data_IF_675316956622
#
_entry.id   IF_675316956622
#
_cell.length_a   1.000
_cell.length_b   1.000
_cell.length_c   1.000
_cell.angle_alpha   90.00
_cell.angle_beta   90.00
_cell.angle_gamma   90.00
#
_symmetry.space_group_name_H-M   'P 1'
#
loop_
_entity.id
_entity.type
_entity.pdbx_description
1 polymer ?
#
# COMPACT_ATOMS: atom_id res chain seq x y z
N UNK A 1 -12.23 -6.61 10.28
CA UNK A 1 -11.73 -7.86 10.56
C UNK A 1 -10.53 -7.97 10.54
N UNK A 2 -9.61 -8.20 9.34
CA UNK A 2 -7.84 -8.47 9.20
C UNK A 2 -7.38 -6.84 10.38
N UNK A 3 -7.58 -6.03 10.35
CA UNK A 3 -7.02 -4.87 10.65
C UNK A 3 -7.00 -5.24 12.31
N UNK A 4 -8.18 -5.73 13.20
CA UNK A 4 -7.87 -5.87 14.11
C UNK A 4 -7.82 -6.87 14.23
N UNK A 5 -7.21 -7.99 14.20
CA UNK A 5 -5.83 -9.18 14.08
C UNK A 5 -5.49 -8.80 14.42
N UNK A 6 -4.25 -7.38 13.85
CA UNK A 6 -2.88 -6.98 13.74
C UNK A 6 -3.13 -6.47 15.27
N UNK A 7 -3.84 -5.57 15.70
CA UNK A 7 -3.95 -4.64 17.23
C UNK A 7 -4.20 -5.64 18.40
N UNK A 8 -4.56 -6.65 17.77
CA UNK A 8 -4.67 -7.83 18.88
C UNK A 8 -3.45 -8.74 19.36
N UNK A 9 -2.80 -8.99 17.90
CA UNK A 9 -1.20 -9.44 18.09
C UNK A 9 -0.18 -8.45 18.87
N UNK A 10 -0.16 -7.55 18.84
CA UNK A 10 0.70 -6.53 19.13
C UNK A 10 0.56 -6.73 21.12
N UNK A 11 -0.70 -7.04 21.64
CA UNK A 11 -1.15 -7.41 22.85
C UNK A 11 -0.02 -9.04 23.69
N UNK A 12 -0.16 -9.58 22.48
CA UNK A 12 0.05 -11.04 22.57
C UNK A 12 1.69 -11.32 22.24
N UNK A 13 2.38 -10.57 21.57
CA UNK A 13 3.75 -10.40 21.15
C UNK A 13 4.06 -10.81 19.61
N UNK A 14 5.14 -10.93 19.57
CA UNK A 14 5.97 -11.18 18.06
C UNK A 14 5.90 -12.21 17.38
N UNK A 15 5.50 -13.14 18.31
CA UNK A 15 4.70 -15.11 17.77
C UNK A 15 3.75 -14.53 16.96
N UNK A 16 2.92 -14.50 17.87
CA UNK A 16 1.49 -14.03 17.58
C UNK A 16 0.91 -12.83 16.14
N UNK A 17 1.63 -11.59 16.35
CA UNK A 17 1.77 -11.26 15.77
C UNK A 17 2.25 -11.37 14.10
N UNK A 18 3.30 -12.37 13.68
CA UNK A 18 3.69 -12.79 12.91
C UNK A 18 2.18 -13.93 12.32
N UNK A 19 1.85 -14.56 13.63
CA UNK A 19 0.65 -15.55 12.72
C UNK A 19 -0.75 -14.68 12.40
N UNK A 20 -1.33 -13.53 12.91
CA UNK A 20 -2.70 -13.16 12.46
C UNK A 20 -1.62 -12.06 10.88
N UNK A 21 -0.56 -11.61 11.21
CA UNK A 21 0.04 -10.75 9.90
C UNK A 21 -0.03 -11.82 8.74
N UNK A 22 0.16 -13.25 8.84
CA UNK A 22 -0.12 -14.33 7.51
C UNK A 22 -1.21 -14.49 7.58
N UNK A 23 -2.25 -14.78 8.38
CA UNK A 23 -3.65 -14.57 8.33
C UNK A 23 -4.55 -13.21 7.50
N UNK A 24 -4.26 -12.02 7.92
CA UNK A 24 -4.21 -10.69 7.15
C UNK A 24 -4.18 -11.12 5.48
N UNK A 25 -2.93 -11.51 5.38
CA UNK A 25 -2.62 -11.61 4.16
C UNK A 25 -3.29 -13.25 3.13
N UNK A 26 -3.75 -14.23 3.83
CA UNK A 26 -4.30 -15.41 3.48
C UNK A 26 -6.18 -14.53 2.65
N UNK A 27 -6.34 -13.81 4.07
CA UNK A 27 -7.87 -13.27 3.61
C UNK A 27 -7.53 -12.29 2.27
N UNK A 28 -6.94 -11.53 2.15
CA UNK A 28 -6.57 -10.33 0.83
C UNK A 28 -6.96 -11.37 -0.22
N UNK A 29 -5.57 -12.37 -0.31
CA UNK A 29 -5.19 -13.56 -1.59
C UNK A 29 -6.68 -14.35 -1.74
N UNK A 30 -8.04 -14.62 -0.48
CA UNK A 30 -9.46 -14.82 -0.91
C UNK A 30 -9.99 -14.11 -2.04
N UNK A 31 -9.98 -12.84 -1.44
CA UNK A 31 -10.43 -11.77 -2.17
C UNK A 31 -10.13 -11.66 -3.74
N UNK A 32 -9.05 -11.57 -3.56
CA UNK A 32 -8.40 -11.33 -4.91
C UNK A 32 -8.53 -12.73 -5.80
N UNK A 33 -8.77 -13.73 -5.67
CA UNK A 33 -9.17 -15.28 -5.92
C UNK A 33 -10.62 -14.83 -6.65
N UNK A 34 -11.40 -14.17 -5.67
CA UNK A 34 -13.00 -14.26 -6.28
C UNK A 34 -13.16 -12.91 -6.68
N UNK A 35 -12.55 -12.31 -6.99
CA UNK A 35 -12.78 -10.96 -7.15
C UNK A 35 -11.63 -9.69 -7.74
N UNK A 36 -10.87 -9.56 -8.84
CA UNK A 36 -9.12 -8.74 -8.68
C UNK A 36 -9.82 -7.43 -8.54
N UNK A 37 -11.25 -7.04 -9.25
CA UNK A 37 -11.30 -5.64 -9.51
C UNK A 37 -11.98 -5.22 -7.92
N UNK A 38 -12.33 -5.83 -6.89
CA UNK A 38 -12.92 -5.74 -5.96
C UNK A 38 -12.47 -4.03 -5.24
N UNK A 39 -14.09 -3.86 -5.00
CA UNK A 39 -13.21 -2.20 -5.06
C UNK A 39 -12.44 -1.70 -5.69
N UNK A 40 -12.06 -1.51 -6.66
CA UNK A 40 -11.02 -0.52 -7.89
C UNK A 40 -9.72 -1.17 -7.12
N UNK A 41 -9.59 -2.63 -6.85
CA UNK A 41 -8.18 -3.19 -6.75
C UNK A 41 -7.81 -2.71 -5.18
N UNK A 42 -8.70 -2.77 -4.49
CA UNK A 42 -8.27 -2.40 -2.55
C UNK A 42 -7.72 -3.60 -2.37
N UNK A 43 -7.93 -5.01 -2.65
CA UNK A 43 -7.24 -6.09 -2.38
C UNK A 43 -5.96 -6.33 -2.45
N UNK A 44 -5.56 -5.56 -4.10
CA UNK A 44 -3.84 -5.87 -4.36
C UNK A 44 -3.55 -4.37 -2.91
N UNK A 45 -3.92 -3.33 -3.29
CA UNK A 45 -3.11 -2.17 -2.87
C UNK A 45 -2.66 -2.74 -1.24
N UNK A 46 -3.86 -3.41 -1.03
CA UNK A 46 -3.67 -3.72 0.81
C UNK A 46 -2.22 -4.91 0.83
N UNK A 47 -2.46 -5.67 0.27
CA UNK A 47 -1.37 -6.51 -0.17
C UNK A 47 -0.37 -6.18 -0.48
N UNK A 48 -0.16 -5.41 -1.54
CA UNK A 48 1.25 -4.58 -0.95
C UNK A 48 1.73 -3.81 -0.51
N UNK A 49 0.75 -3.15 0.42
CA UNK A 49 1.38 -2.68 1.54
C UNK A 49 1.66 -3.55 2.53
N UNK A 50 1.14 -4.69 2.91
CA UNK A 50 1.49 -6.14 3.68
C UNK A 50 2.50 -6.52 3.32
N UNK A 51 3.09 -6.74 1.96
CA UNK A 51 4.04 -6.68 1.42
C UNK A 51 5.79 -5.75 1.48
N UNK A 52 5.06 -4.49 2.05
CA UNK A 52 6.55 -4.09 2.20
C UNK A 52 6.25 -3.54 3.45
N UNK A 53 5.46 -3.60 4.26
CA UNK A 53 5.45 -3.18 5.58
C UNK A 53 6.00 -4.47 6.46
N UNK A 54 5.86 -5.91 6.00
CA UNK A 54 6.12 -6.99 7.17
C UNK A 54 8.10 -7.51 6.35
N UNK A 55 8.61 -7.81 7.33
CA UNK A 55 10.06 -7.56 7.08
C UNK A 55 10.01 -8.83 6.00
N UNK A 56 11.11 -9.02 5.18
CA UNK A 56 11.53 -10.31 4.52
C UNK A 56 11.84 -11.34 5.44
N UNK A 57 12.23 -11.47 6.43
CA UNK A 57 12.26 -12.67 6.86
C UNK A 57 10.88 -13.52 7.53
N UNK A 58 9.73 -12.50 7.45
CA UNK A 58 8.76 -12.78 7.74
C UNK A 58 7.84 -13.06 6.49
N UNK A 59 8.09 -13.27 5.90
CA UNK A 59 7.19 -13.25 4.43
C UNK A 59 7.15 -11.86 3.48
N UNK A 60 7.43 -10.57 3.95
CA UNK A 60 7.45 -9.48 3.21
C UNK A 60 8.19 -9.53 2.06
N UNK A 61 7.94 -8.77 1.04
CA UNK A 61 8.75 -8.49 -0.41
C UNK A 61 8.50 -7.24 -0.72
N UNK A 62 9.18 -6.54 -1.06
CA UNK A 62 9.81 -5.38 -2.07
C UNK A 62 8.84 -5.62 -3.31
N UNK A 63 9.40 -6.64 -3.99
CA UNK A 63 9.01 -7.16 -5.33
C UNK A 63 7.43 -7.49 -5.68
N UNK A 64 6.65 -8.02 -4.78
CA UNK A 64 5.73 -8.53 -4.58
C UNK A 64 4.75 -7.54 -4.45
N UNK A 65 5.28 -6.36 -3.48
CA UNK A 65 4.90 -5.19 -2.84
C UNK A 65 4.59 -4.23 -3.88
N UNK A 66 5.44 -3.62 -5.09
CA UNK A 66 5.41 -3.22 -6.18
C UNK A 66 4.79 -4.24 -7.23
N UNK A 67 4.46 -5.19 -7.68
CA UNK A 67 3.32 -5.95 -8.52
C UNK A 67 2.00 -5.68 -8.14
N UNK A 68 1.54 -6.35 -6.51
CA UNK A 68 0.21 -5.45 -6.42
C UNK A 68 -0.38 -4.22 -6.08
N UNK A 69 0.69 -3.34 -5.80
CA UNK A 69 0.31 -1.96 -6.27
C UNK A 69 0.13 -1.39 -7.09
N UNK A 70 1.09 -1.76 -8.83
CA UNK A 70 1.03 -2.08 -10.17
C UNK A 70 -0.47 -2.61 -10.49
N UNK A 71 -1.12 -3.54 -10.27
CA UNK A 71 -2.32 -4.07 -10.35
C UNK A 71 -3.31 -3.20 -9.84
N UNK A 72 -3.12 -2.60 -8.74
CA UNK A 72 -4.78 -2.18 -8.18
C UNK A 72 -4.58 -0.59 -9.18
N UNK A 73 -2.88 0.33 -9.73
CA UNK A 73 -3.17 0.86 -10.53
C UNK A 73 -3.97 0.59 -11.60
N UNK A 74 -4.29 -0.54 -11.94
CA UNK A 74 -5.01 -1.10 -13.46
C UNK A 74 -6.14 -0.81 -12.95
N UNK A 75 -6.87 -1.28 -11.81
CA UNK A 75 -8.24 -0.85 -11.88
C UNK A 75 -8.56 1.13 -11.85
N UNK A 76 -7.65 1.63 -11.01
CA UNK A 76 -7.58 3.17 -10.40
C UNK A 76 -6.59 3.77 -10.94
N UNK A 77 -6.24 4.50 -11.58
CA UNK A 77 -4.61 5.06 -11.79
C UNK A 77 -5.05 6.17 -11.25
N UNK A 78 -5.62 6.44 -10.64
CA UNK A 78 -5.64 7.74 -9.99
C UNK A 78 -6.34 7.73 -8.03
N UNK A 79 -6.13 6.63 -7.81
CA UNK A 79 -5.90 6.37 -6.41
C UNK A 79 -4.71 7.06 -5.88
N UNK A 80 -4.72 8.66 -5.07
CA UNK A 80 -3.85 8.71 -3.97
C UNK A 80 -2.89 8.10 -3.40
N UNK A 81 -3.60 6.93 -2.37
CA UNK A 81 -3.10 6.07 -1.46
C UNK A 81 -2.48 4.77 -2.26
N UNK A 82 -2.74 4.48 -3.54
CA UNK A 82 -1.93 3.63 -4.22
C UNK A 82 -0.84 3.95 -4.99
N UNK A 83 -0.77 5.27 -5.64
CA UNK A 83 0.39 5.73 -5.83
C UNK A 83 1.28 6.42 -4.74
N UNK A 84 0.81 6.93 -3.38
CA UNK A 84 1.63 7.15 -2.55
C UNK A 84 2.00 5.73 -2.07
N UNK A 85 1.64 4.57 -1.96
CA UNK A 85 2.10 3.82 -1.12
C UNK A 85 3.25 2.80 -2.58
N UNK A 86 3.19 3.32 -3.88
CA UNK A 86 4.03 2.36 -4.73
C UNK A 86 5.69 3.61 -4.95
N UNK A 87 4.97 4.67 -4.68
CA UNK A 87 6.17 5.49 -4.37
C UNK A 87 7.20 5.36 -3.12
N UNK A 88 6.54 4.72 -2.25
CA UNK A 88 7.57 4.67 -0.89
C UNK A 88 8.03 3.50 -0.95
N UNK A 89 7.29 2.50 -1.90
CA UNK A 89 8.11 0.98 -2.29
C UNK A 89 9.32 0.87 -3.30
N UNK A 90 9.16 1.79 -4.34
CA UNK A 90 10.46 2.48 -4.75
C UNK A 90 11.57 3.47 -4.53
N UNK A 91 10.85 4.22 -3.31
CA UNK A 91 11.69 5.17 -2.76
C UNK A 91 12.58 4.16 -1.72
N UNK A 92 12.25 3.18 -1.16
CA UNK A 92 13.27 2.06 -0.38
C UNK A 92 13.92 1.16 -0.82
N UNK A 93 13.59 1.16 -2.14
CA UNK A 93 14.04 -0.19 -3.31
C UNK A 93 15.51 1.25 -3.99
N UNK A 94 15.40 2.42 -3.38
CA UNK A 94 16.55 3.17 -4.16
C UNK A 94 16.21 3.72 -5.56
N UNK A 95 15.19 3.65 -5.69
CA UNK A 95 14.58 4.16 -7.40
C UNK A 95 14.19 5.47 -6.34
N UNK A 96 14.63 6.23 -6.60
CA UNK A 96 14.60 8.07 -5.92
C UNK A 96 13.83 8.40 -7.46
N UNK A 97 14.49 8.57 -8.36
CA UNK A 97 14.20 8.85 -9.78
C UNK A 97 12.55 8.61 -10.08
N UNK A 98 12.41 7.65 -9.76
CA UNK A 98 10.76 6.49 -10.14
C UNK A 98 9.87 7.04 -8.91
N UNK A 99 10.21 7.10 -7.91
CA UNK A 99 9.63 7.61 -6.58
C UNK A 99 9.38 9.09 -6.63
N UNK A 100 9.78 9.75 -7.05
CA UNK A 100 9.78 11.29 -6.75
C UNK A 100 8.77 11.58 -8.12
N UNK A 101 8.28 10.78 -9.53
CA UNK A 101 7.46 10.76 -9.77
C UNK A 101 6.44 10.31 -9.53
N UNK A 102 6.21 9.40 -8.75
CA UNK A 102 4.89 8.93 -8.40
C UNK A 102 4.65 9.74 -7.75
N UNK A 103 5.48 10.60 -6.58
CA UNK A 103 5.12 11.24 -5.83
C UNK A 103 4.43 12.42 -6.39
N UNK A 104 5.09 12.91 -7.27
CA UNK A 104 4.40 14.05 -8.24
C UNK A 104 2.89 13.55 -8.51
N UNK A 105 3.27 12.81 -8.86
CA UNK A 105 1.77 12.13 -9.53
C UNK A 105 0.39 12.14 -8.70
N UNK A 106 0.57 11.54 -7.75
CA UNK A 106 -0.42 11.96 -5.97
C UNK A 106 -0.75 13.48 -6.21
N UNK A 107 0.40 14.51 -6.76
CA UNK A 107 -0.12 16.17 -6.55
C UNK A 107 -0.95 15.79 -7.80
N UNK A 108 -0.35 15.74 -8.81
CA UNK A 108 -1.28 15.64 -10.01
C UNK A 108 -2.41 15.50 -10.22
N UNK A 109 -2.92 14.28 -9.25
CA UNK A 109 -4.56 13.47 -9.20
C UNK A 109 -5.52 14.52 -9.00
N UNK A 110 -6.51 14.81 -9.70
CA UNK A 110 -7.61 15.25 -9.31
C UNK A 110 -8.57 15.30 -7.97
N UNK A 111 -8.67 15.95 -7.06
CA UNK A 111 -9.79 15.62 -5.88
C UNK A 111 -10.41 14.98 -6.35
N UNK A 112 -11.33 13.62 -5.86
CA UNK A 112 -12.25 13.09 -6.42
C UNK A 112 -13.14 13.58 -5.16
N UNK A 113 -15.14 14.11 -5.04
CA UNK A 113 -15.62 14.47 -3.93
C UNK A 113 -15.39 13.44 -2.68
N UNK A 114 -16.14 12.10 -3.21
CA UNK A 114 -16.22 11.43 -2.23
C UNK A 114 -15.13 10.93 -1.70
N UNK A 115 -13.67 10.86 -1.90
CA UNK A 115 -12.38 10.73 -1.54
C UNK A 115 -11.11 11.87 -0.59
N UNK A 116 -11.90 13.17 -0.55
CA UNK A 116 -11.72 14.52 -0.80
C UNK A 116 -10.71 14.38 0.51
N UNK A 117 -11.67 13.76 1.35
CA UNK A 117 -10.32 14.02 2.70
C UNK A 117 -8.81 12.89 2.67
N UNK A 118 -9.08 11.77 2.29
CA UNK A 118 -8.06 10.78 1.92
C UNK A 118 -7.05 11.56 0.84
N UNK A 119 -7.40 11.85 -0.26
CA UNK A 119 -6.84 12.72 -1.43
C UNK A 119 -6.18 13.63 -1.06
N UNK A 120 -6.62 14.46 -0.16
CA UNK A 120 -5.85 15.64 0.47
C UNK A 120 -4.90 15.36 1.83
N UNK A 121 -5.11 13.81 2.35
CA UNK A 121 -4.04 13.35 2.98
C UNK A 121 -2.70 13.16 2.77
N UNK A 122 -2.91 12.40 1.77
CA UNK A 122 -2.28 11.00 0.56
C UNK A 122 -1.01 12.84 -0.09
N UNK A 123 -1.89 13.86 -0.67
CA UNK A 123 -1.40 14.90 -1.19
C UNK A 123 -0.15 15.46 0.17
N UNK A 124 -0.80 15.65 0.65
CA UNK A 124 0.05 16.58 2.03
C UNK A 124 1.32 15.81 2.21
N UNK A 125 0.83 14.60 2.40
CA UNK A 125 2.19 13.50 2.72
C UNK A 125 3.34 13.53 1.58
N UNK A 126 2.72 13.44 0.12
CA UNK A 126 3.60 13.10 -0.81
C UNK A 126 4.60 14.18 -1.13
N UNK A 127 3.77 15.58 -1.25
CA UNK A 127 4.23 16.84 -0.79
C UNK A 127 5.63 16.76 0.15
N UNK A 128 5.30 16.77 1.33
CA UNK A 128 6.35 16.52 2.28
C UNK A 128 7.30 15.35 1.62
N UNK A 129 7.62 14.34 1.60
CA UNK A 129 7.95 13.19 0.95
C UNK A 129 9.16 13.92 0.02
N UNK A 130 8.31 14.85 -1.13
CA UNK A 130 8.97 15.43 -2.21
C UNK A 130 10.24 16.13 -1.95
N UNK A 131 9.84 17.16 -0.79
CA UNK A 131 10.90 17.88 0.02
C UNK A 131 12.62 17.32 0.19
N UNK A 132 12.29 15.67 0.65
CA UNK A 132 13.12 14.71 1.67
C UNK A 132 14.04 14.17 0.17
N UNK A 133 13.40 13.93 -0.80
CA UNK A 133 14.40 13.32 -1.91
C UNK A 133 14.78 14.53 -2.66
N UNK A 134 16.10 13.94 -2.86
CA UNK A 134 17.22 15.06 -3.11
C UNK A 134 17.39 14.06 -4.59
#
# INVERSE_FOLDING_TARGET
MAANMGALAESFGLGQGIKYRGRIRDGLQRVLAIDQGWQQGSADRALGWWYHMVPGLFGGSEKKAEEHLRRALTYNPQSTATLYFLAEVLLEDGRKTEARAMFQQVLDVTAHPDWEPEDRDFKQKAAAKLKTIR
#
